data_IF_227719820284
#
_entry.id   IF_227719820284
#
_cell.length_a   1.000
_cell.length_b   1.000
_cell.length_c   1.000
_cell.angle_alpha   90.00
_cell.angle_beta   90.00
_cell.angle_gamma   90.00
#
_symmetry.space_group_name_H-M   'P 1'
#
loop_
_entity.id
_entity.type
_entity.pdbx_description
1 polymer ?
#
# COMPACT_ATOMS: atom_id res chain seq x y z
N UNK A 1 -2.34 10.79 -4.34
CA UNK A 1 -2.52 9.87 -3.32
C UNK A 1 -1.96 8.38 -4.35
N UNK A 2 -0.68 7.12 -3.24
CA UNK A 2 -0.81 6.35 -4.36
C UNK A 2 -0.78 5.10 -4.31
N UNK A 3 -1.23 4.30 -4.87
CA UNK A 3 -1.85 2.45 -4.49
C UNK A 3 -0.84 1.63 -4.89
N UNK A 4 -0.46 0.91 -4.63
CA UNK A 4 0.72 -0.23 -4.55
C UNK A 4 -0.15 -1.86 -4.82
N UNK A 5 -0.42 -2.02 -5.84
CA UNK A 5 -1.31 -3.32 -6.02
C UNK A 5 -0.03 -4.51 -5.99
N UNK A 6 -0.58 -5.16 -5.55
CA UNK A 6 0.71 -6.22 -4.55
C UNK A 6 0.08 -7.98 -4.27
N UNK A 7 0.59 -9.24 -4.41
CA UNK A 7 0.19 -10.24 -4.32
C UNK A 7 -0.30 -10.55 -2.54
N UNK A 8 -1.23 -10.96 -1.87
CA UNK A 8 -1.31 -11.45 -0.76
C UNK A 8 0.21 -11.59 0.09
N UNK A 9 0.73 -12.67 -0.21
CA UNK A 9 1.80 -12.92 0.66
C UNK A 9 2.86 -12.65 0.29
N UNK A 10 3.04 -10.68 -0.38
CA UNK A 10 4.03 -9.70 -0.67
C UNK A 10 3.58 -8.75 0.68
N UNK A 11 2.35 -8.71 0.87
CA UNK A 11 1.74 -7.70 1.92
C UNK A 11 1.93 -8.32 3.21
N UNK A 12 1.94 -9.61 3.12
CA UNK A 12 2.32 -10.54 4.64
C UNK A 12 3.61 -10.59 5.23
N UNK A 13 4.52 -10.71 3.83
CA UNK A 13 5.62 -10.89 4.48
C UNK A 13 5.98 -8.67 4.98
N UNK A 14 5.56 -7.69 4.22
CA UNK A 14 6.31 -6.50 4.11
C UNK A 14 5.49 -6.28 5.73
N UNK A 15 4.09 -6.82 6.33
CA UNK A 15 3.61 -6.57 7.55
C UNK A 15 5.13 -7.15 8.72
N UNK A 16 5.24 -8.90 8.39
CA UNK A 16 6.14 -9.75 9.29
C UNK A 16 7.55 -8.35 9.31
N UNK A 17 8.16 -7.82 8.41
CA UNK A 17 9.11 -7.18 8.44
C UNK A 17 9.10 -5.88 9.05
N UNK A 18 8.30 -5.16 9.11
CA UNK A 18 8.21 -4.20 9.62
C UNK A 18 8.11 -4.17 11.27
N UNK A 19 7.37 -5.64 11.38
CA UNK A 19 7.13 -5.93 12.90
C UNK A 19 7.99 -6.22 13.66
N UNK A 20 9.00 -7.68 12.81
CA UNK A 20 9.56 -8.53 13.96
C UNK A 20 11.03 -7.77 13.46
N UNK A 21 11.38 -7.22 11.89
CA UNK A 21 12.53 -6.67 11.36
C UNK A 21 13.13 -5.09 12.46
N UNK A 22 12.02 -4.45 11.98
CA UNK A 22 12.24 -3.13 12.31
C UNK A 22 11.87 -2.95 13.67
N UNK A 23 10.92 -3.60 14.24
CA UNK A 23 10.23 -3.20 15.79
C UNK A 23 9.48 -2.04 15.84
N UNK A 24 8.67 -1.60 14.19
CA UNK A 24 7.67 -0.41 14.53
C UNK A 24 6.58 -1.17 14.74
N UNK A 25 5.67 -0.46 15.73
CA UNK A 25 4.29 -0.31 15.86
C UNK A 25 3.43 -0.09 13.86
N UNK A 26 2.26 -0.94 13.98
CA UNK A 26 1.38 -0.41 13.11
C UNK A 26 0.29 0.18 13.82
N UNK A 27 0.24 0.53 14.98
CA UNK A 27 -1.25 1.13 15.31
C UNK A 27 -1.04 2.90 15.17
N UNK A 28 -0.19 3.18 14.57
CA UNK A 28 0.27 5.04 14.34
C UNK A 28 -0.28 4.95 12.94
N UNK A 29 -1.29 5.99 12.75
CA UNK A 29 -1.35 6.19 11.66
C UNK A 29 -0.65 7.80 10.83
N UNK A 30 -0.03 8.16 12.01
CA UNK A 30 0.86 9.26 11.40
C UNK A 30 2.54 8.56 10.72
N UNK A 31 3.13 7.60 11.18
CA UNK A 31 3.91 6.86 10.79
C UNK A 31 3.87 6.93 9.26
N UNK A 32 5.49 6.21 8.66
CA UNK A 32 5.46 6.36 7.20
C UNK A 32 5.03 5.33 6.92
N UNK A 33 5.55 3.46 7.72
CA UNK A 33 5.21 2.49 8.22
C UNK A 33 3.43 2.29 7.48
N UNK A 34 3.33 2.94 8.78
CA UNK A 34 1.37 2.52 8.49
C UNK A 34 1.33 2.91 7.06
N UNK A 35 1.04 4.25 6.96
CA UNK A 35 1.13 4.76 5.09
C UNK A 35 1.16 3.76 4.01
N UNK A 36 2.81 3.35 4.48
CA UNK A 36 3.03 2.44 2.98
C UNK A 36 2.53 1.39 3.04
N UNK A 37 1.81 0.95 4.07
CA UNK A 37 1.54 -0.70 4.23
C UNK A 37 -0.11 -0.35 3.75
N UNK A 38 -0.56 0.90 4.34
CA UNK A 38 -1.77 1.23 4.12
C UNK A 38 -2.22 1.60 2.30
N UNK A 39 -1.48 1.64 1.94
CA UNK A 39 -1.02 1.88 -0.04
C UNK A 39 -1.21 1.04 -0.28
N UNK A 40 -0.52 -0.07 0.24
CA UNK A 40 -0.47 -1.76 -0.61
C UNK A 40 -1.92 -2.25 -0.13
N UNK A 41 -2.13 -2.37 -1.29
CA UNK A 41 -3.40 -3.08 -1.64
C UNK A 41 -3.06 -4.78 -2.51
N UNK A 42 -4.27 -5.95 -1.85
CA UNK A 42 -4.08 -7.01 -1.99
C UNK A 42 -5.13 -7.27 -3.51
N UNK A 43 -4.17 -8.03 -4.54
CA UNK A 43 -4.66 -7.80 -6.05
C UNK A 43 -4.37 -8.90 -6.54
N UNK A 44 -4.97 -9.98 -6.61
CA UNK A 44 -4.96 -11.19 -7.81
C UNK A 44 -3.90 -10.97 -8.96
N UNK A 45 -3.02 -11.63 -8.90
CA UNK A 45 -1.82 -11.93 -10.39
C UNK A 45 -0.74 -11.12 -9.80
N UNK A 46 -0.42 -10.63 -9.03
CA UNK A 46 0.28 -9.52 -8.79
C UNK A 46 2.06 -10.62 -8.11
N UNK A 47 1.99 -11.74 -8.65
CA UNK A 47 2.73 -12.69 -7.68
C UNK A 47 4.62 -12.36 -8.26
N UNK A 48 4.73 -11.67 -9.28
CA UNK A 48 5.92 -11.34 -9.75
C UNK A 48 6.82 -9.56 -10.03
N UNK A 49 5.61 -8.93 -9.82
CA UNK A 49 5.79 -7.62 -10.37
C UNK A 49 4.68 -6.52 -9.28
N UNK A 50 5.18 -5.41 -9.44
CA UNK A 50 3.75 -4.38 -8.63
C UNK A 50 3.45 -3.24 -9.14
N UNK A 51 2.25 -2.98 -9.22
CA UNK A 51 1.71 -2.23 -9.85
C UNK A 51 1.53 -0.59 -9.55
N UNK A 52 2.09 0.37 -9.48
CA UNK A 52 1.71 1.19 -8.72
C UNK A 52 0.90 2.28 -9.89
N UNK A 53 0.19 3.00 -8.80
CA UNK A 53 -0.96 3.92 -9.24
C UNK A 53 -0.75 5.27 -8.46
N UNK A 54 -0.17 6.28 -9.73
CA UNK A 54 -0.28 7.37 -9.08
C UNK A 54 -1.41 8.71 -9.12
N UNK A 55 -1.37 9.68 -8.50
CA UNK A 55 -2.19 10.76 -8.93
C UNK A 55 -1.99 11.30 -9.92
N UNK A 56 -3.74 11.50 -10.75
CA UNK A 56 -3.27 12.61 -11.94
C UNK A 56 -2.63 13.67 -11.70
N UNK A 57 -2.00 14.19 -13.07
CA UNK A 57 -1.39 15.59 -12.64
C UNK A 57 -2.72 16.62 -13.09
N UNK A 58 -2.39 17.65 -12.10
CA UNK A 58 -3.49 18.76 -12.11
C UNK A 58 -4.16 19.65 -13.20
N UNK A 59 -3.70 19.24 -14.38
CA UNK A 59 -3.83 20.12 -15.81
C UNK A 59 -3.93 19.37 -16.60
N UNK A 60 -4.41 17.98 -16.04
CA UNK A 60 -4.69 16.70 -17.30
C UNK A 60 -5.97 16.57 -17.58
N UNK A 61 -6.75 15.75 -18.96
CA UNK A 61 -7.92 15.12 -18.57
C UNK A 61 -8.08 14.11 -18.03
N UNK A 62 -6.99 13.76 -17.29
CA UNK A 62 -6.62 12.23 -16.62
C UNK A 62 -7.69 12.70 -15.17
N UNK A 63 -8.17 11.52 -15.10
CA UNK A 63 -9.44 11.18 -13.90
C UNK A 63 -8.77 10.39 -13.03
N UNK A 64 -8.89 10.80 -12.03
CA UNK A 64 -8.34 9.60 -10.43
C UNK A 64 -9.11 8.46 -10.47
N UNK A 65 -8.63 7.35 -10.35
CA UNK A 65 -9.21 5.87 -9.84
C UNK A 65 -9.58 6.15 -8.84
N UNK A 66 -11.16 5.55 -8.09
CA UNK A 66 -11.43 5.88 -6.90
C UNK A 66 -10.81 3.82 -6.55
N UNK A 67 -9.60 4.38 -5.71
CA UNK A 67 -8.62 3.70 -4.81
C UNK A 67 -9.12 4.07 -3.32
N UNK A 68 -9.63 3.31 -3.04
CA UNK A 68 -9.81 3.33 -1.19
C UNK A 68 -8.67 3.56 -0.88
N UNK A 69 -8.27 3.70 0.04
CA UNK A 69 -7.11 3.41 1.17
C UNK A 69 -7.97 2.20 1.93
N UNK A 70 -6.98 1.33 2.74
CA UNK A 70 -7.49 -0.05 3.55
C UNK A 70 -7.94 0.78 4.92
N UNK A 71 -8.73 0.59 5.05
CA UNK A 71 -8.99 0.81 6.97
C UNK A 71 -8.09 -0.18 7.46
N UNK A 72 -6.77 1.11 8.31
CA UNK A 72 -5.82 0.13 8.83
C UNK A 72 -4.60 0.20 7.70
N UNK A 73 -3.36 -0.79 8.20
CA UNK A 73 -2.41 -1.35 7.17
C UNK A 73 -2.88 -2.25 6.37
N UNK A 74 -3.87 -3.41 6.54
CA UNK A 74 -4.34 -4.44 6.29
C UNK A 74 -3.50 -5.70 6.15
N UNK A 75 -2.53 -5.48 7.69
CA UNK A 75 -2.19 -6.44 7.98
C UNK A 75 -3.33 -7.04 9.46
#
# INVERSE_FOLDING_TARGET
MIAMFVDAEIKRHMCSYVKNKLGKRLDDPSSCEYKTLQAMKHEPGHHNHVHIRLRCPERSHCRDATVSLENGTGC
#
